data_IF_251080522037
#
_entry.id   IF_251080522037
#
_cell.length_a   1.000
_cell.length_b   1.000
_cell.length_c   1.000
_cell.angle_alpha   90.00
_cell.angle_beta   90.00
_cell.angle_gamma   90.00
#
_symmetry.space_group_name_H-M   'P 1'
#
loop_
_entity.id
_entity.type
_entity.pdbx_description
1 polymer ?
#
# COMPACT_ATOMS: atom_id res chain seq x y z
N UNK A 1 -29.62 -7.19 13.34
CA UNK A 1 -28.48 -6.37 12.71
C UNK A 1 -27.49 -7.03 13.46
N UNK A 2 -26.33 -7.21 13.18
CA UNK A 2 -25.35 -8.68 13.80
C UNK A 2 -24.41 -7.78 14.94
N UNK A 3 -24.45 -7.79 16.02
CA UNK A 3 -23.72 -7.43 16.95
C UNK A 3 -22.46 -7.36 17.08
N UNK A 4 -21.81 -8.50 16.38
CA UNK A 4 -20.67 -8.20 15.88
C UNK A 4 -19.97 -7.47 14.87
N UNK A 5 -20.51 -6.63 14.12
CA UNK A 5 -20.00 -5.19 13.62
C UNK A 5 -19.83 -4.27 14.54
N UNK A 6 -20.42 -3.70 15.67
CA UNK A 6 -20.03 -2.91 16.54
C UNK A 6 -19.17 -2.70 17.04
N UNK A 7 -18.77 -4.40 17.61
CA UNK A 7 -17.73 -4.77 18.84
C UNK A 7 -16.33 -4.25 18.27
N UNK A 8 -16.01 -4.76 16.37
CA UNK A 8 -15.37 -4.41 15.78
C UNK A 8 -14.86 -2.78 15.97
N UNK A 9 -15.21 -1.97 15.47
CA UNK A 9 -15.17 -0.46 16.34
C UNK A 9 -14.51 0.09 16.98
N UNK A 10 -15.21 -0.52 18.54
CA UNK A 10 -15.18 -0.43 19.85
C UNK A 10 -13.67 -1.03 19.94
N UNK A 11 -13.30 -2.20 19.84
CA UNK A 11 -12.55 -3.16 20.03
C UNK A 11 -10.71 -2.31 19.05
N UNK A 12 -10.77 -1.48 18.26
CA UNK A 12 -10.05 -0.92 17.22
C UNK A 12 -9.62 0.43 18.41
N UNK A 13 -10.58 0.79 18.64
CA UNK A 13 -10.91 2.43 19.02
C UNK A 13 -9.74 1.97 20.67
N UNK A 14 -9.69 0.91 21.27
CA UNK A 14 -9.54 0.17 22.40
C UNK A 14 -8.01 -0.03 22.43
N UNK A 15 -7.96 -0.63 21.23
CA UNK A 15 -6.27 -0.84 21.07
C UNK A 15 -5.46 0.71 20.22
N UNK A 16 -5.66 1.19 19.66
CA UNK A 16 -5.41 2.78 19.68
C UNK A 16 -4.99 3.63 20.90
N UNK A 17 -6.22 3.37 21.88
CA UNK A 17 -6.12 4.37 23.26
C UNK A 17 -4.86 3.41 24.05
N UNK A 18 -4.93 2.39 23.88
CA UNK A 18 -4.13 1.43 24.59
C UNK A 18 -2.26 1.94 23.91
N UNK A 19 -2.66 1.80 23.04
CA UNK A 19 -1.37 1.96 22.18
C UNK A 19 -1.06 4.04 22.37
N UNK A 20 -1.94 5.03 22.17
CA UNK A 20 -1.23 6.25 22.67
C UNK A 20 -1.06 6.38 23.73
N UNK A 21 -1.54 5.79 25.01
CA UNK A 21 -1.34 5.78 26.36
C UNK A 21 0.09 4.95 26.53
N UNK A 22 0.80 4.14 25.29
CA UNK A 22 2.19 3.90 25.66
C UNK A 22 2.92 4.44 25.08
N UNK A 23 2.53 5.59 23.98
CA UNK A 23 3.50 6.56 23.42
C UNK A 23 3.60 7.57 25.03
N UNK A 24 3.29 7.73 25.36
CA UNK A 24 2.84 8.79 26.35
C UNK A 24 3.82 8.25 27.60
N UNK A 25 4.02 6.88 27.29
CA UNK A 25 4.95 6.54 29.02
C UNK A 25 6.45 5.98 28.40
N UNK A 26 6.77 6.78 27.46
CA UNK A 26 8.20 7.28 27.16
C UNK A 26 8.91 5.71 26.96
N UNK A 27 7.83 5.07 25.67
CA UNK A 27 8.36 3.98 24.89
C UNK A 27 9.18 4.49 23.81
N UNK A 28 10.57 4.64 23.80
CA UNK A 28 11.47 5.01 22.56
C UNK A 28 10.92 4.57 21.54
N UNK A 29 10.58 3.10 21.53
CA UNK A 29 10.03 2.66 20.25
C UNK A 29 8.95 2.70 19.65
N UNK A 30 8.61 3.27 20.44
CA UNK A 30 6.88 3.90 19.92
C UNK A 30 6.85 5.11 18.77
N UNK A 31 7.43 5.35 18.25
CA UNK A 31 7.97 6.36 17.50
C UNK A 31 6.47 6.23 16.44
N UNK A 32 5.97 7.97 16.87
CA UNK A 32 4.95 7.55 15.72
C UNK A 32 5.30 7.64 13.90
N UNK A 33 6.48 8.08 14.08
CA UNK A 33 7.19 7.79 12.40
C UNK A 33 7.49 6.75 12.02
N UNK A 34 8.05 5.67 12.63
CA UNK A 34 8.01 4.00 12.56
C UNK A 34 6.53 3.63 12.07
N UNK A 35 5.53 3.73 13.05
CA UNK A 35 4.38 2.82 13.05
C UNK A 35 3.16 3.27 12.13
N UNK A 36 3.68 4.38 11.36
CA UNK A 36 2.38 4.76 10.51
C UNK A 36 2.47 3.90 9.35
N UNK A 37 3.65 3.21 8.54
CA UNK A 37 3.29 2.22 7.91
C UNK A 37 2.69 0.86 7.83
N UNK A 38 2.82 0.78 9.22
CA UNK A 38 2.23 -0.68 9.66
C UNK A 38 0.56 -0.36 9.45
N UNK A 39 0.36 0.56 9.82
CA UNK A 39 -1.56 1.21 9.36
C UNK A 39 -1.80 1.00 8.02
N UNK A 40 -0.74 1.54 7.05
CA UNK A 40 -1.06 1.58 5.74
C UNK A 40 -1.25 0.06 5.33
N UNK A 41 -0.49 -1.17 6.16
CA UNK A 41 0.22 -2.52 5.43
C UNK A 41 -1.57 -2.96 6.29
N UNK A 42 -1.73 -2.38 7.12
CA UNK A 42 -3.24 -3.21 8.00
C UNK A 42 -4.71 -2.64 6.98
N UNK A 43 -5.08 -1.66 6.81
CA UNK A 43 -6.09 -1.06 5.86
C UNK A 43 -5.61 -1.52 4.65
N UNK A 44 -4.40 -1.72 4.31
CA UNK A 44 -4.64 -2.24 2.51
C UNK A 44 -4.60 -4.07 2.86
N UNK A 45 -4.08 -4.64 3.45
CA UNK A 45 -4.50 -6.13 3.72
C UNK A 45 -6.18 -6.43 3.82
N UNK A 46 -6.49 -5.58 5.06
CA UNK A 46 -8.51 -5.35 5.31
C UNK A 46 -8.84 -5.27 3.82
N UNK A 47 -8.18 -4.05 3.38
CA UNK A 47 -9.51 -3.38 2.18
C UNK A 47 -8.87 -4.40 1.22
N UNK A 48 -8.40 -5.23 0.63
CA UNK A 48 -7.59 -6.43 -0.08
C UNK A 48 -8.40 -7.50 -0.05
N UNK A 49 -8.45 -7.93 1.60
CA UNK A 49 -9.26 -9.44 2.02
C UNK A 49 -10.88 -9.02 1.78
N UNK A 50 -11.33 -8.03 1.81
CA UNK A 50 -12.77 -7.66 1.99
C UNK A 50 -13.34 -7.34 0.25
N UNK A 51 -12.45 -7.48 -0.19
CA UNK A 51 -12.75 -6.56 -1.79
C UNK A 51 -12.69 -8.11 -2.90
N UNK A 52 -11.49 -9.25 -2.08
CA UNK A 52 -12.08 -10.20 -2.33
C UNK A 52 -12.60 -11.05 -2.28
N UNK A 53 -12.92 -11.12 -1.10
CA UNK A 53 -14.18 -11.64 -0.31
C UNK A 53 -15.81 -11.46 -0.22
N UNK A 54 -16.08 -9.90 -0.41
CA UNK A 54 -17.29 -9.47 -1.26
C UNK A 54 -17.39 -9.71 -2.05
N UNK A 55 -19.25 -10.09 -2.70
CA UNK A 55 -19.91 -11.02 -3.82
C UNK A 55 -21.16 -9.79 -4.12
N UNK A 56 -20.82 -9.24 -5.59
CA UNK A 56 -19.52 -9.09 -6.01
C UNK A 56 -18.10 -8.64 -5.76
N UNK A 57 -17.38 -9.38 -6.10
CA UNK A 57 -15.79 -8.71 -5.73
C UNK A 57 -15.86 -7.49 -6.18
N UNK A 58 -15.57 -6.43 -5.86
CA UNK A 58 -15.07 -5.12 -6.09
C UNK A 58 -13.55 -5.05 -6.83
N UNK A 59 -13.52 -4.58 -8.21
CA UNK A 59 -12.01 -4.25 -8.57
C UNK A 59 -11.54 -2.66 -7.87
N UNK A 60 -12.36 -1.83 -7.75
CA UNK A 60 -11.80 -0.67 -7.13
C UNK A 60 -10.99 -0.87 -5.58
N UNK A 61 -11.75 -2.15 -4.93
CA UNK A 61 -11.32 -2.30 -3.55
C UNK A 61 -10.32 -3.12 -4.03
N UNK A 62 -10.12 -3.94 -4.65
CA UNK A 62 -8.35 -4.78 -4.78
C UNK A 62 -7.19 -3.58 -5.54
N UNK A 63 -7.86 -2.81 -6.32
CA UNK A 63 -6.88 -1.79 -6.40
C UNK A 63 -6.85 -0.83 -5.31
N UNK A 64 -7.48 -0.49 -4.77
CA UNK A 64 -6.94 0.76 -3.72
C UNK A 64 -6.31 -0.73 -2.74
N UNK A 65 -6.60 -1.58 -2.14
CA UNK A 65 -6.06 -2.59 -1.21
C UNK A 65 -4.65 -3.01 -1.63
N UNK A 66 -4.07 -3.49 -2.73
CA UNK A 66 -3.23 -3.49 -3.18
C UNK A 66 -2.09 -2.71 -3.21
N UNK A 67 -2.70 -1.13 -3.67
CA UNK A 67 -2.11 -0.35 -4.13
C UNK A 67 -0.96 0.48 -2.73
N UNK A 68 -2.47 0.53 -1.64
CA UNK A 68 -1.95 0.89 0.12
C UNK A 68 -1.40 -0.20 0.44
N UNK A 69 -1.61 -1.47 0.21
CA UNK A 69 -0.80 -2.25 0.70
C UNK A 69 1.26 -2.40 0.51
N UNK A 70 0.88 -2.35 -0.93
CA UNK A 70 2.50 -2.51 -1.21
C UNK A 70 3.21 -1.00 -1.31
N UNK A 71 2.14 -0.15 -0.81
CA UNK A 71 3.04 1.17 -0.44
C UNK A 71 2.92 1.59 0.57
N UNK A 72 2.19 1.11 1.33
CA UNK A 72 2.79 0.51 3.23
C UNK A 72 3.99 0.01 3.16
N UNK A 73 3.91 -1.45 2.68
CA UNK A 73 5.06 -2.37 2.52
C UNK A 73 6.59 -1.35 2.29
N UNK A 74 6.60 -0.28 1.27
CA UNK A 74 7.30 0.32 0.35
C UNK A 74 7.65 1.33 1.93
N UNK A 75 7.20 2.31 2.39
CA UNK A 75 6.79 3.18 3.37
C UNK A 75 7.93 2.40 4.90
N UNK A 76 7.43 0.80 5.31
CA UNK A 76 8.07 0.13 6.37
C UNK A 76 9.18 -0.20 6.14
N UNK A 77 9.71 -0.58 4.57
CA UNK A 77 10.55 -1.06 4.28
C UNK A 77 12.32 0.06 4.64
N UNK A 78 11.62 1.55 4.44
CA UNK A 78 12.49 2.61 4.02
C UNK A 78 12.54 3.16 5.90
N UNK A 79 11.42 2.76 6.37
CA UNK A 79 11.39 3.68 7.99
C UNK A 79 12.19 2.56 9.43
N UNK A 80 12.03 1.73 9.01
CA UNK A 80 11.80 0.29 9.93
C UNK A 80 12.69 -0.54 9.06
N UNK A 81 12.95 -0.91 7.95
CA UNK A 81 14.03 -1.77 6.98
C UNK A 81 15.38 -0.90 6.61
N UNK A 82 16.06 -1.79 6.21
CA UNK A 82 17.76 -1.13 5.57
C UNK A 82 17.66 -0.45 4.93
N UNK A 83 16.30 0.56 3.91
CA UNK A 83 16.43 1.28 3.45
C UNK A 83 16.36 2.61 4.12
N UNK A 84 17.15 4.18 3.54
CA UNK A 84 16.43 5.02 4.31
C UNK A 84 16.26 6.14 3.37
N UNK A 85 15.64 7.54 3.62
CA UNK A 85 14.85 8.41 3.40
C UNK A 85 15.56 8.25 1.65
N UNK A 86 17.40 8.67 1.86
CA UNK A 86 18.01 8.98 0.63
C UNK A 86 17.63 8.37 -0.64
N UNK A 87 17.29 7.14 -0.38
CA UNK A 87 17.14 5.59 -1.40
C UNK A 87 15.66 5.87 -1.95
N UNK A 88 15.24 7.13 -1.39
CA UNK A 88 13.92 7.51 -2.55
C UNK A 88 14.17 7.84 -3.92
N UNK A 89 15.08 8.73 -3.76
CA UNK A 89 15.54 9.11 -5.44
C UNK A 89 15.85 7.89 -6.52
N UNK A 90 16.37 6.93 -6.00
CA UNK A 90 16.40 5.66 -6.38
C UNK A 90 14.73 5.07 -6.68
N UNK A 91 14.08 4.64 -5.78
CA UNK A 91 13.46 3.77 -5.41
C UNK A 91 11.97 4.49 -5.97
N UNK A 92 11.76 6.20 -6.38
CA UNK A 92 10.63 6.48 -6.79
C UNK A 92 9.83 5.83 -8.15
N UNK A 93 10.62 4.84 -9.28
CA UNK A 93 9.56 3.98 -9.77
C UNK A 93 8.91 3.21 -9.68
N UNK A 94 9.22 2.63 -8.19
CA UNK A 94 8.18 2.23 -7.88
C UNK A 94 6.51 2.59 -7.35
N UNK A 95 6.79 3.56 -7.03
CA UNK A 95 4.77 3.92 -6.90
C UNK A 95 4.45 3.76 -8.84
N UNK A 96 5.03 4.24 -9.62
CA UNK A 96 4.25 3.69 -11.01
C UNK A 96 4.31 2.60 -11.15
N UNK A 97 4.94 1.17 -10.79
CA UNK A 97 5.12 0.04 -10.60
C UNK A 97 3.89 -0.41 -9.76
N UNK A 98 3.76 -0.07 -8.46
CA UNK A 98 2.71 -0.21 -7.78
C UNK A 98 1.51 -0.19 -7.83
N UNK A 99 1.20 1.06 -8.62
CA UNK A 99 -0.31 1.31 -9.25
C UNK A 99 -0.17 0.65 -10.84
N UNK A 100 0.52 0.54 -11.44
CA UNK A 100 0.34 -0.66 -12.27
C UNK A 100 -0.34 -1.72 -12.43
N UNK A 101 0.69 -2.34 -11.14
CA UNK A 101 0.67 -3.83 -10.69
C UNK A 101 -1.07 -4.11 -10.03
N UNK A 102 -1.60 -2.86 -9.26
CA UNK A 102 -2.88 -2.65 -8.96
C UNK A 102 -3.60 -2.30 -9.62
N UNK A 103 -3.77 -1.17 -10.68
CA UNK A 103 -4.42 -1.80 -12.19
C UNK A 103 -4.61 -3.01 -12.86
N UNK A 104 -3.51 -3.37 -12.44
CA UNK A 104 -3.51 -5.09 -13.29
C UNK A 104 -4.29 -6.30 -12.69
N UNK A 105 -3.91 -6.26 -11.25
CA UNK A 105 -4.59 -6.98 -9.92
C UNK A 105 -6.29 -6.32 -10.64
N UNK A 106 -7.02 -5.53 -10.32
CA UNK A 106 -8.66 -5.13 -10.40
C UNK A 106 -8.94 -5.19 -11.77
N UNK A 107 -8.05 -5.15 -12.91
CA UNK A 107 -8.33 -5.94 -14.00
C UNK A 107 -8.45 -7.64 -14.03
N UNK A 108 -7.61 -8.07 -13.04
CA UNK A 108 -8.12 -9.77 -13.18
C UNK A 108 -9.20 -10.11 -12.45
N UNK A 109 -9.64 -9.03 -11.65
CA UNK A 109 -10.64 -9.03 -11.07
C UNK A 109 -12.22 -9.00 -11.69
N UNK A 110 -12.10 -7.92 -12.95
CA UNK A 110 -13.35 -7.79 -14.16
C UNK A 110 -12.65 -7.16 -15.28
N UNK A 111 -11.71 -8.80 -15.91
CA UNK A 111 -11.72 -8.41 -17.42
C UNK A 111 -12.30 -7.92 -18.60
N UNK A 112 -13.42 -7.46 -18.14
CA UNK A 112 -14.44 -7.05 -19.40
C UNK A 112 -13.65 -5.18 -19.57
N UNK A 113 -13.12 -4.80 -18.18
CA UNK A 113 -12.64 -2.97 -18.01
C UNK A 113 -11.23 -3.02 -19.10
N UNK A 114 -11.26 -2.60 -20.10
CA UNK A 114 -10.04 -2.63 -20.83
C UNK A 114 -8.86 -1.31 -20.86
N UNK A 115 -10.10 -0.24 -20.05
CA UNK A 115 -9.42 1.25 -19.85
C UNK A 115 -8.59 1.09 -18.14
N UNK A 116 -8.56 -0.25 -17.67
CA UNK A 116 -8.10 -0.41 -16.04
C UNK A 116 -6.38 -1.20 -17.02
N UNK A 117 -6.82 -2.31 -17.78
CA UNK A 117 -5.25 -2.88 -18.49
C UNK A 117 -4.92 -1.76 -18.89
N UNK A 118 -5.24 -0.91 -19.81
CA UNK A 118 -4.34 0.07 -20.49
C UNK A 118 -3.46 0.87 -19.57
N UNK A 119 -4.42 1.39 -18.75
CA UNK A 119 -3.46 2.65 -17.76
C UNK A 119 -2.67 1.76 -16.86
N UNK A 120 -3.31 0.68 -16.16
CA UNK A 120 -1.63 -0.36 -15.78
C UNK A 120 -0.49 -1.01 -16.52
N UNK A 121 -0.90 -1.21 -17.68
CA UNK A 121 0.54 -0.94 -18.65
C UNK A 121 0.77 0.27 -18.53
N UNK A 122 0.73 1.52 -19.01
CA UNK A 122 0.67 2.65 -18.90
C UNK A 122 1.64 2.98 -17.89
N UNK A 123 1.47 2.45 -16.79
CA UNK A 123 1.93 2.62 -15.57
C UNK A 123 3.09 1.79 -15.25
N UNK A 124 2.87 0.67 -15.75
CA UNK A 124 4.38 -0.10 -15.22
C UNK A 124 5.15 0.76 -16.33
N UNK A 125 4.85 0.95 -17.27
CA UNK A 125 5.94 1.50 -18.07
C UNK A 125 6.55 2.49 -18.05
N UNK A 126 6.12 3.25 -17.42
CA UNK A 126 6.95 4.59 -16.69
C UNK A 126 7.09 4.15 -16.02
N UNK A 127 6.58 3.38 -14.83
CA UNK A 127 8.10 2.43 -13.74
C UNK A 127 9.13 1.59 -14.31
N UNK A 128 8.91 1.06 -15.17
CA UNK A 128 10.25 0.49 -15.54
C UNK A 128 11.01 1.53 -16.46
N UNK A 129 10.70 2.14 -17.26
CA UNK A 129 11.71 3.65 -18.05
C UNK A 129 11.63 4.38 -16.69
N UNK A 130 11.40 4.78 -16.04
CA UNK A 130 11.53 5.22 -14.64
C UNK A 130 13.24 4.31 -14.05
N UNK A 131 13.13 3.46 -14.11
CA UNK A 131 13.82 2.52 -13.32
C UNK A 131 15.05 2.27 -14.12
N UNK A 132 14.65 2.62 -15.57
CA UNK A 132 16.06 2.50 -16.04
C UNK A 132 16.72 3.33 -16.36
N UNK A 133 16.02 4.57 -15.94
CA UNK A 133 16.97 6.06 -16.16
C UNK A 133 17.54 5.87 -14.53
N UNK A 134 16.78 5.65 -13.31
CA UNK A 134 17.74 5.75 -12.30
C UNK A 134 18.62 4.80 -11.83
N UNK A 135 18.83 3.47 -12.82
CA UNK A 135 19.59 2.75 -12.97
C UNK A 135 21.16 2.91 -13.70
N UNK A 136 21.04 4.67 -14.48
CA UNK A 136 21.84 4.67 -15.05
C UNK A 136 21.76 3.62 -16.67
N UNK A 137 20.89 3.25 -17.10
CA UNK A 137 20.99 2.04 -17.91
C UNK A 137 20.50 3.30 -19.66
N UNK A 138 20.01 4.44 -19.17
CA UNK A 138 19.35 5.29 -20.44
C UNK A 138 20.10 6.57 -19.95
N UNK A 139 21.60 6.54 -19.35
CA UNK A 139 22.10 7.59 -19.62
C UNK A 139 22.76 7.84 -21.34
N UNK A 140 22.30 9.16 -21.74
CA UNK A 140 22.89 9.22 -22.97
C UNK A 140 24.58 9.83 -22.79
N UNK A 141 25.09 9.24 -23.70
CA UNK A 141 26.47 9.52 -23.27
C UNK A 141 26.92 11.16 -24.12
#
# INVERSE_FOLDING_TARGET
MNTRQRILPGLILILIGIWALLQTLGVRWLRMEQFWPAILVIVGLISLYTALTSDPRSPDGVWFGLATLLSGGLFLYITVGPAQWADMAWLWPVFPTIAGLSWLAAWLINTRQISTLVVGLIALAVGGAGYLYTSGMLDPE
#
